data_IF_365913278085
#
_entry.id   IF_365913278085
#
_cell.length_a   1.000
_cell.length_b   1.000
_cell.length_c   1.000
_cell.angle_alpha   90.00
_cell.angle_beta   90.00
_cell.angle_gamma   90.00
#
_symmetry.space_group_name_H-M   'P 1'
#
loop_
_entity.id
_entity.type
_entity.pdbx_description
1 polymer ?
#
# COMPACT_ATOMS: atom_id res chain seq x y z
N UNK A 1 11.58 11.45 -12.54
CA UNK A 1 12.93 12.54 -12.27
C UNK A 1 13.13 13.19 -11.03
N UNK A 2 12.36 13.59 -9.96
CA UNK A 2 12.54 14.08 -8.97
C UNK A 2 12.61 12.83 -7.93
N UNK A 3 12.01 11.81 -7.68
CA UNK A 3 12.96 10.25 -7.03
C UNK A 3 14.17 10.20 -7.05
N UNK A 4 14.37 9.75 -8.70
CA UNK A 4 15.44 9.85 -8.67
C UNK A 4 16.93 10.58 -8.10
N UNK A 5 16.18 11.85 -7.97
CA UNK A 5 17.58 12.89 -7.81
C UNK A 5 17.24 12.71 -6.04
N UNK A 6 16.34 12.15 -5.45
CA UNK A 6 16.81 12.16 -4.13
C UNK A 6 17.06 10.96 -3.70
N UNK A 7 17.00 9.89 -4.52
CA UNK A 7 17.73 8.15 -4.30
C UNK A 7 19.64 8.42 -4.45
N UNK A 8 19.80 9.62 -5.85
CA UNK A 8 21.10 9.55 -5.95
C UNK A 8 21.74 10.66 -4.77
N UNK A 9 21.02 11.90 -4.31
CA UNK A 9 21.63 12.40 -3.17
C UNK A 9 21.76 11.82 -1.79
N UNK A 10 21.09 10.51 -1.70
CA UNK A 10 20.92 9.64 -0.33
C UNK A 10 21.83 8.93 -0.37
N UNK A 11 22.35 8.84 -1.70
CA UNK A 11 23.14 7.52 -1.69
C UNK A 11 24.81 8.04 -1.64
N UNK A 12 24.80 9.03 -2.28
CA UNK A 12 26.20 9.79 -1.86
C UNK A 12 26.43 10.26 -0.52
N UNK A 13 25.32 10.36 0.12
CA UNK A 13 25.79 10.78 1.90
C UNK A 13 25.60 8.99 3.15
N UNK A 14 26.47 8.77 2.68
CA UNK A 14 26.53 7.48 3.54
C UNK A 14 26.32 7.67 5.04
N UNK A 15 24.86 7.54 5.15
CA UNK A 15 23.77 7.82 6.24
C UNK A 15 24.84 6.96 7.45
N UNK A 16 25.45 7.80 8.13
CA UNK A 16 25.72 7.29 9.55
C UNK A 16 25.14 6.33 9.67
N UNK A 17 25.84 5.01 10.16
CA UNK A 17 25.66 3.75 10.62
C UNK A 17 24.24 3.85 12.15
N UNK A 18 24.62 5.16 13.12
CA UNK A 18 23.59 5.33 13.77
C UNK A 18 21.90 5.88 13.36
N UNK A 19 22.52 6.89 12.18
CA UNK A 19 21.28 7.36 11.75
C UNK A 19 20.39 6.39 10.79
N UNK A 20 20.85 5.69 10.48
CA UNK A 20 20.39 4.36 9.31
C UNK A 20 19.61 3.63 10.50
N UNK A 21 20.60 3.23 11.83
CA UNK A 21 19.88 1.85 12.61
C UNK A 21 18.53 2.67 13.07
N UNK A 22 18.69 4.06 13.75
CA UNK A 22 17.12 4.81 14.13
C UNK A 22 16.42 4.42 12.63
N UNK A 23 16.46 4.95 11.65
CA UNK A 23 15.30 4.11 10.64
C UNK A 23 15.57 3.29 10.69
N UNK A 24 15.81 2.32 10.81
CA UNK A 24 15.33 1.30 10.89
C UNK A 24 14.62 0.60 11.55
N UNK A 25 14.71 0.84 12.94
CA UNK A 25 14.05 0.72 14.25
C UNK A 25 12.95 1.60 14.18
N UNK A 26 12.63 2.93 13.64
CA UNK A 26 11.46 3.28 13.19
C UNK A 26 10.65 2.77 12.51
N UNK A 27 10.83 1.73 11.13
CA UNK A 27 10.56 1.09 10.52
C UNK A 27 9.76 -0.19 10.74
N UNK A 28 10.61 -0.61 11.67
CA UNK A 28 10.50 -2.27 11.72
C UNK A 28 9.94 -2.04 13.62
N UNK A 29 9.68 -1.28 13.85
CA UNK A 29 8.59 -1.03 14.97
C UNK A 29 7.26 -1.20 14.86
N UNK A 30 6.03 -2.33 15.42
CA UNK A 30 5.00 -2.46 15.20
C UNK A 30 4.48 -1.53 16.06
N UNK A 31 4.96 -0.52 17.58
CA UNK A 31 3.85 0.48 18.12
C UNK A 31 4.20 1.58 17.42
N UNK A 32 5.00 1.90 16.70
CA UNK A 32 4.98 3.09 15.73
C UNK A 32 3.98 2.39 14.23
N UNK A 33 3.77 1.45 13.74
CA UNK A 33 2.94 1.24 12.54
C UNK A 33 1.70 1.46 13.04
N UNK A 34 1.36 0.92 14.41
CA UNK A 34 0.13 0.96 14.67
C UNK A 34 -0.73 2.41 15.14
N UNK A 35 0.40 3.00 15.69
CA UNK A 35 -0.06 4.55 15.99
C UNK A 35 -0.11 5.34 14.77
N UNK A 36 0.50 5.18 13.50
CA UNK A 36 0.47 5.45 12.25
C UNK A 36 -0.93 5.07 11.57
N UNK A 37 -0.97 3.80 11.41
CA UNK A 37 -2.60 3.16 11.29
C UNK A 37 -3.60 3.80 12.24
N UNK A 38 -3.53 4.06 13.38
CA UNK A 38 -4.70 4.56 13.89
C UNK A 38 -5.09 6.35 13.31
N UNK A 39 -3.99 6.61 13.29
CA UNK A 39 -4.08 8.08 12.83
C UNK A 39 -4.74 8.58 11.41
N UNK A 40 -4.15 7.61 10.41
CA UNK A 40 -4.66 8.09 9.15
C UNK A 40 -6.57 7.25 9.23
N UNK A 41 -6.50 6.05 10.12
CA UNK A 41 -7.92 5.44 10.20
C UNK A 41 -8.91 6.75 10.79
N UNK A 42 -8.47 7.83 11.55
CA UNK A 42 -9.27 8.69 12.62
C UNK A 42 -9.49 9.79 11.30
N UNK A 43 -8.41 9.87 10.51
CA UNK A 43 -8.73 11.07 9.46
C UNK A 43 -9.38 10.22 8.30
N UNK A 44 -9.47 9.29 7.64
CA UNK A 44 -10.40 8.79 6.70
C UNK A 44 -11.63 9.14 7.53
N UNK A 45 -11.97 8.45 8.80
CA UNK A 45 -13.47 8.76 9.52
C UNK A 45 -13.88 10.29 9.23
N UNK A 46 -12.97 11.40 9.93
CA UNK A 46 -13.42 12.53 9.79
C UNK A 46 -13.61 13.43 8.49
N UNK A 47 -13.09 12.59 7.29
CA UNK A 47 -12.97 12.97 5.99
C UNK A 47 -14.60 11.98 5.31
N UNK A 48 -15.04 11.09 6.32
CA UNK A 48 -16.17 10.55 5.84
C UNK A 48 -16.05 9.10 4.16
N UNK A 49 -14.88 9.56 4.28
CA UNK A 49 -14.19 8.56 2.99
C UNK A 49 -14.77 6.78 3.20
N UNK A 50 -15.18 6.32 1.97
CA UNK A 50 -15.27 4.63 2.75
C UNK A 50 -14.07 3.96 2.56
N UNK A 51 -13.93 2.43 2.72
CA UNK A 51 -12.76 1.57 2.71
C UNK A 51 -13.04 1.14 1.04
N UNK A 52 -11.81 1.45 0.39
CA UNK A 52 -11.42 1.36 -0.99
C UNK A 52 -10.35 0.37 -1.37
N UNK A 53 -11.36 -0.44 -2.60
CA UNK A 53 -10.27 -1.80 -2.80
C UNK A 53 -10.19 -1.52 -4.10
N UNK A 54 -8.78 -1.33 -4.27
CA UNK A 54 -8.45 -1.63 -6.32
C UNK A 54 -8.48 -2.67 -6.29
N UNK A 55 -8.67 -3.27 -7.40
CA UNK A 55 -8.47 -4.95 -7.50
C UNK A 55 -8.22 -4.76 -9.07
N UNK A 56 -6.90 -5.30 -9.04
CA UNK A 56 -6.58 -5.45 -10.68
C UNK A 56 -6.49 -6.68 -11.20
N UNK A 57 -7.08 -6.90 -12.47
CA UNK A 57 -7.16 -8.51 -12.63
C UNK A 57 -6.68 -8.52 -14.11
N UNK A 58 -5.84 -9.58 -14.00
CA UNK A 58 -5.15 -9.93 -15.14
C UNK A 58 -5.44 -10.88 -16.17
N UNK A 59 -5.72 -11.04 -17.25
CA UNK A 59 -6.73 -12.14 -17.94
C UNK A 59 -5.70 -13.49 -18.18
N UNK A 60 -4.34 -12.89 -18.57
CA UNK A 60 -3.40 -14.11 -18.64
C UNK A 60 -2.84 -14.70 -17.23
N UNK A 61 -2.78 -13.92 -16.07
CA UNK A 61 -2.55 -14.51 -14.77
C UNK A 61 -3.40 -15.35 -13.95
N UNK A 62 -3.11 -16.85 -14.07
CA UNK A 62 -4.39 -17.75 -13.04
C UNK A 62 -4.30 -17.04 -12.10
N UNK A 63 -3.70 -16.40 -10.81
CA UNK A 63 -3.94 -15.97 -9.92
C UNK A 63 -5.07 -14.84 -9.90
N UNK A 64 -5.46 -14.19 -10.55
CA UNK A 64 -5.92 -13.40 -10.85
C UNK A 64 -7.38 -13.57 -11.05
N UNK A 65 -7.49 -14.98 -11.70
CA UNK A 65 -8.64 -16.26 -11.91
C UNK A 65 -9.48 -16.79 -10.33
N UNK A 66 -8.12 -16.97 -9.78
CA UNK A 66 -8.38 -16.97 -8.44
C UNK A 66 -9.31 -16.50 -7.26
N UNK A 67 -8.54 -15.24 -7.54
CA UNK A 67 -8.60 -13.94 -6.82
C UNK A 67 -10.21 -13.47 -7.14
N UNK A 68 -10.45 -13.07 -8.25
CA UNK A 68 -12.00 -13.19 -8.62
C UNK A 68 -13.35 -14.32 -7.63
N UNK A 69 -12.67 -15.22 -7.39
CA UNK A 69 -13.60 -16.16 -7.07
C UNK A 69 -14.24 -15.85 -5.51
N UNK A 70 -13.26 -15.20 -5.16
CA UNK A 70 -13.06 -14.52 -3.53
C UNK A 70 -13.72 -12.89 -3.12
N UNK A 71 -13.64 -12.53 -4.06
CA UNK A 71 -13.76 -11.17 -4.64
C UNK A 71 -15.94 -10.66 -3.73
N UNK A 72 -16.41 -11.28 -3.94
CA UNK A 72 -17.33 -11.39 -3.82
C UNK A 72 -17.81 -11.42 -2.63
N UNK A 73 -17.27 -12.35 -1.90
CA UNK A 73 -17.18 -12.73 -0.18
C UNK A 73 -16.88 -11.85 0.40
N UNK A 74 -15.98 -10.94 -0.39
CA UNK A 74 -14.86 -9.73 0.60
C UNK A 74 -15.40 -8.56 0.57
N UNK A 75 -16.60 -8.59 -0.65
CA UNK A 75 -17.84 -7.37 -0.58
C UNK A 75 -18.62 -7.41 0.34
N UNK A 76 -18.76 -8.84 0.55
CA UNK A 76 -20.37 -9.33 1.52
C UNK A 76 -19.79 -9.01 3.00
N UNK A 77 -18.35 -9.10 3.50
CA UNK A 77 -18.40 -9.31 4.73
C UNK A 77 -17.73 -8.57 5.39
N UNK A 78 -17.05 -7.36 4.53
CA UNK A 78 -16.55 -5.96 4.61
C UNK A 78 -17.16 -4.72 4.43
N UNK A 79 -17.40 -3.83 4.99
CA UNK A 79 -17.83 -2.38 4.61
C UNK A 79 -16.46 -1.47 3.20
N UNK A 80 -16.24 -2.25 2.59
CA UNK A 80 -15.57 -1.82 1.69
C UNK A 80 -16.26 -1.76 0.12
N UNK A 81 -15.55 -0.78 -0.52
CA UNK A 81 -15.92 -0.52 -2.05
C UNK A 81 -15.25 -1.17 -2.68
N UNK A 82 -15.21 -2.20 -3.68
CA UNK A 82 -14.04 -2.56 -4.79
C UNK A 82 -14.48 -1.97 -5.75
N UNK A 83 -13.08 -1.45 -6.87
CA UNK A 83 -13.32 -1.07 -8.27
C UNK A 83 -12.06 -1.92 -8.41
N UNK A 84 -12.86 -2.98 -9.50
CA UNK A 84 -11.98 -3.66 -10.44
C UNK A 84 -11.27 -2.99 -11.62
N UNK A 85 -10.11 -3.16 -12.09
CA UNK A 85 -9.22 -2.93 -12.80
C UNK A 85 -8.89 -3.91 -13.79
N UNK A 86 -9.15 -3.93 -15.08
CA UNK A 86 -8.98 -4.83 -16.27
C UNK A 86 -7.22 -4.44 -16.43
N UNK A 87 -5.91 -5.41 -16.52
CA UNK A 87 -4.83 -5.07 -16.91
C UNK A 87 -4.36 -6.50 -17.93
N UNK A 88 -3.97 -5.52 -18.57
CA UNK A 88 -3.37 -6.60 -19.71
C UNK A 88 -2.94 -5.83 -20.58
N UNK A 89 -2.05 -6.84 -22.10
CA UNK A 89 -0.63 -5.84 -23.12
C UNK A 89 -1.67 -4.97 -23.47
N UNK A 90 -1.38 -3.55 -23.31
CA UNK A 90 -1.34 -2.43 -23.75
C UNK A 90 0.07 -2.61 -25.05
N UNK A 91 -0.48 -3.05 -26.65
CA UNK A 91 0.42 -3.66 -27.36
C UNK A 91 1.44 -2.51 -27.52
#
# INVERSE_FOLDING_TARGET
>A
MIRDRIRDFLSRLTISAPIRNKMMKEWSSEEIFLHQRFDKEEARKKEGRPHEIFYFHKIDDPYSHLTIQIIDKLEQNYDVVLTPFLVGDTG
#
